data_IF_012804707720
#
_entry.id   IF_012804707720
#
_cell.length_a   1.000
_cell.length_b   1.000
_cell.length_c   1.000
_cell.angle_alpha   90.00
_cell.angle_beta   90.00
_cell.angle_gamma   90.00
#
_symmetry.space_group_name_H-M   'P 1'
#
loop_
_entity.id
_entity.type
_entity.pdbx_description
1 polymer ?
#
# COMPACT_ATOMS: atom_id res chain seq x y z
N UNK A 1 -18.51 6.53 27.57
CA UNK A 1 -20.01 6.44 26.98
C UNK A 1 -21.00 5.57 28.23
N UNK A 2 -22.01 6.66 28.49
CA UNK A 2 -23.48 5.84 28.71
C UNK A 2 -24.10 4.51 28.64
N UNK A 3 -24.26 3.65 29.25
CA UNK A 3 -24.49 2.46 28.28
C UNK A 3 -26.11 2.12 28.37
N UNK A 4 -26.53 1.52 27.95
CA UNK A 4 -28.19 0.86 28.43
C UNK A 4 -28.96 0.98 29.11
N UNK A 5 -27.85 0.53 30.23
CA UNK A 5 -28.19 0.22 32.11
C UNK A 5 -27.70 1.92 32.70
N UNK A 6 -27.29 2.50 32.00
CA UNK A 6 -26.90 4.08 32.67
C UNK A 6 -25.70 3.75 33.63
N UNK A 7 -25.07 3.22 33.48
CA UNK A 7 -23.56 3.26 33.48
C UNK A 7 -22.51 3.47 32.77
N UNK A 8 -21.27 3.71 33.10
CA UNK A 8 -20.07 3.78 32.21
C UNK A 8 -19.54 2.51 31.42
N UNK A 9 -19.83 2.36 30.25
CA UNK A 9 -19.13 1.59 29.21
C UNK A 9 -18.09 1.97 29.22
N UNK A 10 -16.92 1.17 29.38
CA UNK A 10 -15.51 1.26 28.69
C UNK A 10 -15.69 0.15 27.44
N UNK A 11 -15.43 0.65 26.37
CA UNK A 11 -14.56 -0.10 25.47
C UNK A 11 -13.39 -0.54 25.59
N UNK A 12 -13.68 -2.07 25.55
CA UNK A 12 -12.23 -3.03 26.12
C UNK A 12 -11.26 -3.03 24.38
N UNK A 13 -12.25 -2.92 22.72
CA UNK A 13 -11.73 -3.06 22.41
C UNK A 13 -12.84 -3.12 21.14
N UNK A 14 -12.22 -3.49 19.54
CA UNK A 14 -13.30 -2.85 18.31
C UNK A 14 -12.69 -3.93 17.60
N UNK A 15 -13.11 -4.70 16.86
CA UNK A 15 -13.31 -5.46 15.33
C UNK A 15 -13.59 -4.88 14.24
N UNK A 16 -12.90 -4.27 13.19
CA UNK A 16 -13.15 -3.52 11.77
C UNK A 16 -12.96 -4.93 11.10
N UNK A 17 -14.39 -5.11 10.19
CA UNK A 17 -14.29 -6.25 9.12
C UNK A 17 -14.38 -6.10 8.02
N UNK A 18 -13.29 -6.10 7.00
CA UNK A 18 -13.65 -5.30 5.45
C UNK A 18 -13.74 -4.01 5.59
N UNK A 19 -12.75 -3.56 6.27
CA UNK A 19 -12.18 -2.47 6.87
C UNK A 19 -10.83 -1.69 7.35
N UNK A 20 -10.68 -0.54 7.99
CA UNK A 20 -9.31 -0.10 8.38
C UNK A 20 -9.32 1.01 9.21
N UNK A 21 -7.98 1.33 10.03
CA UNK A 21 -8.19 2.43 10.82
C UNK A 21 -7.83 3.29 9.38
N UNK A 22 -8.46 4.49 9.35
CA UNK A 22 -8.47 5.43 8.67
C UNK A 22 -6.48 6.42 8.78
N UNK A 23 -6.03 6.40 7.65
CA UNK A 23 -4.88 7.25 7.57
C UNK A 23 -5.27 8.56 8.43
N UNK A 24 -5.85 9.53 8.45
CA UNK A 24 -6.14 10.18 9.13
C UNK A 24 -5.14 10.07 10.99
N UNK A 25 -5.66 9.56 11.13
CA UNK A 25 -5.42 8.83 13.17
C UNK A 25 -4.23 7.77 12.80
N UNK A 26 -3.29 7.87 11.89
CA UNK A 26 -1.83 7.68 11.90
C UNK A 26 -0.97 8.38 11.75
N UNK A 27 -0.91 9.93 11.20
CA UNK A 27 -0.09 10.61 11.52
C UNK A 27 -0.77 12.04 11.73
N UNK A 28 0.22 13.02 12.33
CA UNK A 28 1.30 12.61 12.73
C UNK A 28 2.07 11.85 13.49
N UNK A 29 0.82 11.27 14.13
CA UNK A 29 1.15 10.54 15.83
C UNK A 29 0.00 9.44 15.75
N UNK A 30 0.19 8.35 16.03
CA UNK A 30 -0.80 7.74 16.32
C UNK A 30 -2.13 7.70 17.16
N UNK A 31 -3.35 8.44 16.56
CA UNK A 31 -4.28 9.10 17.17
C UNK A 31 -5.86 8.34 17.52
N UNK A 32 -5.68 7.00 17.23
CA UNK A 32 -6.84 5.96 17.49
C UNK A 32 -6.83 5.75 19.04
N UNK A 33 -7.94 6.01 19.56
CA UNK A 33 -8.15 5.42 21.20
C UNK A 33 -8.39 4.35 21.66
N UNK A 34 -8.93 3.34 20.87
CA UNK A 34 -9.34 2.11 21.04
C UNK A 34 -8.47 1.17 20.37
N UNK A 35 -7.90 0.40 21.13
CA UNK A 35 -7.63 -1.45 20.50
C UNK A 35 -8.46 -1.51 19.56
N UNK A 36 -7.95 -2.27 18.35
CA UNK A 36 -8.78 -2.46 16.83
C UNK A 36 -8.24 -3.50 16.44
N UNK A 37 -8.19 -4.45 16.41
CA UNK A 37 -8.38 -5.48 15.47
C UNK A 37 -8.60 -5.55 13.87
N UNK A 38 -8.52 -5.06 13.18
CA UNK A 38 -8.27 -5.07 11.84
C UNK A 38 -8.29 -6.88 10.58
N UNK A 39 -9.12 -6.86 10.39
CA UNK A 39 -9.46 -8.12 9.40
C UNK A 39 -10.20 -7.68 7.91
N UNK A 40 -9.14 -8.10 7.22
CA UNK A 40 -10.25 -7.95 5.60
C UNK A 40 -9.69 -9.30 5.02
N UNK A 41 -10.05 -9.81 4.01
CA UNK A 41 -10.05 -10.43 3.06
C UNK A 41 -9.06 -10.63 1.72
N UNK A 42 -8.61 -11.21 1.56
CA UNK A 42 -7.46 -11.76 0.54
C UNK A 42 -8.03 -11.22 -1.15
N UNK A 43 -9.17 -11.79 -1.07
CA UNK A 43 -10.68 -11.41 -2.26
C UNK A 43 -11.22 -10.52 -2.12
N UNK A 44 -11.10 -9.75 -1.06
CA UNK A 44 -11.93 -8.39 -0.66
C UNK A 44 -11.81 -7.44 -1.86
N UNK A 45 -12.86 -6.98 -3.15
CA UNK A 45 -13.03 -5.94 -3.98
C UNK A 45 -13.17 -4.79 -3.45
N UNK A 46 -13.55 -4.24 -2.56
CA UNK A 46 -13.72 -3.05 -1.86
C UNK A 46 -12.65 -2.65 -0.97
N UNK A 47 -12.06 -3.48 0.28
CA UNK A 47 -11.34 -3.17 1.34
C UNK A 47 -10.04 -4.22 0.96
N UNK A 48 -9.13 -3.69 -0.43
CA UNK A 48 -8.06 -4.87 -1.05
C UNK A 48 -7.54 -4.44 -0.24
N UNK A 49 -6.56 -6.12 -0.19
CA UNK A 49 -5.48 -6.33 0.15
C UNK A 49 -4.23 -5.66 0.03
N UNK A 50 -4.15 -5.15 -0.68
CA UNK A 50 -2.83 -3.85 -0.58
C UNK A 50 -3.29 -2.66 0.02
N UNK A 51 -4.44 -2.11 0.74
CA UNK A 51 -4.47 -1.10 1.81
C UNK A 51 -4.48 -1.92 3.52
N UNK A 52 -4.57 -2.83 3.32
CA UNK A 52 -5.11 -4.03 4.22
C UNK A 52 -3.04 -3.83 4.60
N UNK A 53 -2.04 -4.29 4.14
CA UNK A 53 -0.78 -4.18 3.82
C UNK A 53 -0.33 -2.54 4.12
N UNK A 54 -1.10 -1.45 3.68
CA UNK A 54 -0.71 -0.24 4.20
C UNK A 54 -0.60 -0.28 5.42
N UNK A 55 -2.23 -0.42 6.48
CA UNK A 55 -2.29 -0.76 7.27
C UNK A 55 -1.55 -1.77 8.26
N UNK A 56 -0.77 -2.60 7.94
CA UNK A 56 -0.04 -3.50 8.76
C UNK A 56 0.87 -2.64 8.94
N UNK A 57 1.62 -2.68 7.76
CA UNK A 57 2.38 -1.19 7.81
C UNK A 57 3.07 -0.11 8.83
N UNK A 58 1.78 0.45 8.99
CA UNK A 58 1.54 1.47 9.72
C UNK A 58 1.19 1.35 11.26
N UNK A 59 0.62 -0.19 11.78
CA UNK A 59 0.74 -0.68 12.70
C UNK A 59 1.34 -1.25 13.64
N UNK A 60 2.78 -1.04 12.53
CA UNK A 60 3.99 -2.02 12.80
C UNK A 60 4.44 -1.43 14.40
N UNK A 61 4.59 -2.32 15.19
CA UNK A 61 5.42 -1.99 16.87
C UNK A 61 4.29 -1.40 17.55
N UNK A 62 2.95 -1.86 17.29
CA UNK A 62 1.82 -1.48 17.69
C UNK A 62 0.90 -2.29 18.07
N UNK A 63 1.21 -3.03 19.53
CA UNK A 63 0.61 -4.23 19.49
C UNK A 63 -0.73 -4.54 19.77
N UNK A 64 -1.15 -3.21 20.00
CA UNK A 64 -3.13 -2.79 20.13
C UNK A 64 -3.50 -2.72 19.30
N UNK A 65 -2.86 -2.79 17.93
CA UNK A 65 -3.65 -2.90 16.61
C UNK A 65 -3.28 -3.91 15.21
N UNK A 66 -3.44 -5.43 16.00
CA UNK A 66 -3.36 -6.25 14.66
C UNK A 66 -4.26 -6.10 13.74
N UNK A 67 -3.48 -5.77 12.49
CA UNK A 67 -4.36 -6.14 11.13
C UNK A 67 -4.09 -7.89 10.79
N UNK A 68 -5.22 -8.25 10.40
CA UNK A 68 -5.42 -9.82 9.76
C UNK A 68 -6.01 -9.67 8.49
N UNK A 69 -5.31 -10.36 7.20
CA UNK A 69 -5.55 -10.84 6.26
C UNK A 69 -6.10 -12.39 6.02
N UNK A 70 -7.35 -12.60 6.11
CA UNK A 70 -7.58 -14.09 5.81
C UNK A 70 -7.77 -14.30 4.48
N UNK A 71 -6.86 -15.47 3.73
CA UNK A 71 -6.53 -16.10 2.57
C UNK A 71 -7.82 -16.96 1.85
N UNK A 72 -8.23 -16.41 0.68
CA UNK A 72 -9.26 -17.00 0.22
C UNK A 72 -10.86 -15.91 0.43
N UNK A 73 -10.72 -15.27 1.37
CA UNK A 73 -12.02 -14.79 1.75
C UNK A 73 -12.42 -13.32 1.05
N UNK A 74 -13.09 -13.08 0.84
CA UNK A 74 -14.16 -11.94 0.00
C UNK A 74 -14.71 -10.78 0.80
N UNK A 75 -15.17 -9.45 0.11
CA UNK A 75 -15.92 -8.37 1.49
C UNK A 75 -17.06 -9.33 1.89
N UNK A 76 -17.74 -10.29 1.23
CA UNK A 76 -19.29 -10.07 1.78
C UNK A 76 -18.80 -11.08 2.67
N UNK A 77 -17.90 -11.92 2.92
CA UNK A 77 -18.38 -13.20 3.64
C UNK A 77 -17.97 -12.69 5.49
N UNK A 78 -17.92 -11.67 5.44
CA UNK A 78 -17.69 -11.04 6.64
C UNK A 78 -19.97 -10.95 7.28
N UNK A 79 -20.31 -10.63 6.08
CA UNK A 79 -21.73 -10.57 6.29
C UNK A 79 -22.62 -12.16 5.83
N UNK A 80 -23.94 -11.62 6.22
CA UNK A 80 -24.31 -12.95 5.43
C UNK A 80 -25.88 -12.23 4.34
N UNK A 81 -26.45 -12.99 3.84
CA UNK A 81 -27.11 -12.49 3.10
C UNK A 81 -27.32 -12.21 1.34
N UNK A 82 -27.92 -11.74 0.87
CA UNK A 82 -27.55 -10.98 -0.91
C UNK A 82 -26.74 -9.82 -0.59
N UNK A 83 -25.93 -10.09 -1.60
CA UNK A 83 -24.73 -9.18 -1.47
C UNK A 83 -24.98 -7.84 -1.96
N UNK A 84 -25.19 -6.44 -2.04
CA UNK A 84 -25.04 -5.75 -2.37
C UNK A 84 -24.66 -5.04 -3.51
N UNK A 85 -24.93 -4.66 -4.90
CA UNK A 85 -24.53 -4.49 -6.12
C UNK A 85 -23.27 -4.39 -6.00
N UNK A 86 -22.69 -3.54 -5.69
CA UNK A 86 -21.27 -2.93 -5.54
C UNK A 86 -20.23 -4.23 -4.90
N UNK A 87 -20.60 -4.88 -3.78
CA UNK A 87 -19.95 -6.12 -3.27
C UNK A 87 -19.78 -7.05 -4.68
N UNK A 88 -21.02 -7.50 -5.41
CA UNK A 88 -21.40 -8.70 -6.19
C UNK A 88 -20.42 -8.13 -7.44
N UNK A 89 -20.29 -6.65 -7.61
CA UNK A 89 -19.37 -6.56 -8.90
C UNK A 89 -17.98 -6.41 -8.79
N UNK A 90 -17.33 -6.42 -7.74
CA UNK A 90 -16.15 -6.33 -6.87
C UNK A 90 -15.23 -7.16 -6.32
N UNK A 91 -15.96 -8.06 -5.40
CA UNK A 91 -15.34 -9.44 -4.84
C UNK A 91 -14.95 -9.98 -6.15
N UNK A 92 -14.23 -10.21 -5.49
CA UNK A 92 -13.25 -11.87 -6.22
C UNK A 92 -14.34 -12.97 -6.25
N UNK A 93 -13.79 -14.14 -6.78
CA UNK A 93 -14.51 -15.23 -6.62
C UNK A 93 -14.14 -15.89 -5.78
N UNK A 94 -14.76 -16.38 -4.19
CA UNK A 94 -14.00 -16.85 -3.16
C UNK A 94 -13.64 -17.96 -3.19
N UNK A 95 -12.19 -18.42 -2.32
CA UNK A 95 -11.71 -19.69 -2.32
C UNK A 95 -11.99 -20.39 -1.57
N UNK A 96 -12.76 -19.83 -0.29
CA UNK A 96 -13.19 -20.85 0.86
C UNK A 96 -14.87 -20.58 1.00
N UNK A 97 -15.23 -21.40 1.88
CA UNK A 97 -16.61 -21.61 2.00
C UNK A 97 -17.05 -20.31 3.11
N UNK A 98 -18.50 -19.80 3.59
CA UNK A 98 -18.93 -18.98 4.38
C UNK A 98 -18.70 -19.93 6.04
N UNK A 99 -18.68 -20.67 6.12
CA UNK A 99 -18.40 -21.59 7.60
C UNK A 99 -16.88 -21.51 7.87
N UNK A 100 -16.17 -21.49 6.77
CA UNK A 100 -14.69 -21.97 6.91
C UNK A 100 -14.27 -20.13 6.95
N UNK A 101 -14.83 -19.31 6.23
CA UNK A 101 -14.65 -17.72 6.12
C UNK A 101 -15.22 -17.39 8.06
N UNK A 102 -16.17 -17.70 8.54
CA UNK A 102 -16.86 -16.71 9.75
C UNK A 102 -15.60 -18.01 10.82
N UNK A 103 -15.22 -19.62 10.69
CA UNK A 103 -14.79 -19.84 11.54
C UNK A 103 -12.92 -19.36 11.63
N UNK A 104 -12.19 -18.89 10.12
CA UNK A 104 -11.15 -18.41 10.25
C UNK A 104 -11.57 -16.91 11.17
N UNK A 105 -12.65 -15.99 11.01
CA UNK A 105 -12.62 -14.55 11.78
C UNK A 105 -12.88 -15.05 13.05
N UNK A 106 -13.64 -15.96 13.38
CA UNK A 106 -13.56 -16.23 15.04
C UNK A 106 -12.55 -16.67 15.54
N UNK A 107 -11.51 -17.63 15.06
CA UNK A 107 -9.95 -17.38 15.31
C UNK A 107 -8.70 -16.46 15.26
N UNK A 108 -9.34 -15.05 14.98
CA UNK A 108 -8.81 -13.98 15.35
C UNK A 108 -9.82 -13.29 16.37
N UNK A 109 -10.61 -13.25 16.06
CA UNK A 109 -11.75 -12.14 17.06
C UNK A 109 -11.52 -12.56 18.74
N UNK A 110 -11.80 -14.53 18.90
CA UNK A 110 -11.77 -14.50 19.82
C UNK A 110 -10.41 -14.64 21.08
N UNK A 111 -9.05 -14.62 20.38
CA UNK A 111 -8.22 -14.78 20.85
C UNK A 111 -7.56 -12.98 21.60
N UNK A 112 -8.14 -12.14 20.39
CA UNK A 112 -7.67 -10.85 20.64
C UNK A 112 -8.84 -10.13 21.98
N UNK A 113 -9.79 -10.13 22.35
CA UNK A 113 -10.75 -10.08 23.05
C UNK A 113 -10.17 -10.76 24.15
N UNK A 114 -9.89 -12.12 24.30
CA UNK A 114 -9.53 -13.05 25.27
C UNK A 114 -7.94 -11.91 25.51
N UNK A 115 -6.64 -12.02 24.92
CA UNK A 115 -5.86 -10.88 25.71
C UNK A 115 -6.22 -9.34 26.07
N UNK A 116 -7.13 -8.54 25.70
CA UNK A 116 -7.61 -7.72 26.19
C UNK A 116 -8.33 -7.99 27.24
N UNK A 117 -8.95 -8.77 27.62
CA UNK A 117 -9.14 -8.99 28.94
C UNK A 117 -8.63 -10.09 30.18
N UNK A 118 -7.05 -10.02 29.80
CA UNK A 118 -6.03 -10.10 30.23
C UNK A 118 -5.43 -11.77 30.45
N UNK A 119 -5.86 -12.18 29.96
CA UNK A 119 -5.55 -13.98 29.26
C UNK A 119 -4.16 -13.57 28.61
N UNK A 120 -3.36 -13.51 29.41
CA UNK A 120 -1.51 -14.07 28.71
C UNK A 120 -1.37 -14.54 27.78
N UNK A 121 -1.84 -15.91 27.68
CA UNK A 121 -1.98 -16.93 26.68
C UNK A 121 -2.64 -16.68 25.23
N UNK A 122 -3.17 -15.79 25.10
CA UNK A 122 -4.07 -15.49 23.99
C UNK A 122 -3.59 -14.23 23.01
N UNK A 123 -1.95 -13.95 23.52
CA UNK A 123 -1.40 -13.26 22.98
C UNK A 123 -0.63 -13.87 22.10
N UNK A 124 -0.50 -15.13 22.44
CA UNK A 124 0.74 -15.88 21.80
C UNK A 124 0.06 -16.28 20.62
N UNK A 125 -1.48 -16.89 20.53
CA UNK A 125 -2.26 -17.37 19.89
C UNK A 125 -2.39 -15.96 18.34
N UNK A 126 -2.87 -15.28 19.51
CA UNK A 126 -3.35 -14.13 18.13
C UNK A 126 -1.71 -14.26 17.43
N UNK A 127 -0.78 -13.71 17.81
CA UNK A 127 0.39 -13.79 16.94
C UNK A 127 0.80 -14.94 16.26
N UNK A 128 0.55 -15.90 16.66
CA UNK A 128 0.85 -17.32 15.32
C UNK A 128 -0.52 -16.91 14.30
N UNK A 129 -1.36 -16.52 14.60
CA UNK A 129 -2.67 -16.64 13.54
C UNK A 129 -2.25 -15.45 12.64
N UNK A 130 -1.29 -13.75 13.12
CA UNK A 130 -1.03 -13.31 12.52
C UNK A 130 0.26 -12.89 11.26
N UNK A 131 1.12 -14.47 11.44
CA UNK A 131 1.26 -14.56 11.11
C UNK A 131 1.60 -15.00 9.33
N UNK A 132 0.57 -15.17 9.20
CA UNK A 132 0.26 -15.39 7.87
C UNK A 132 0.05 -14.17 7.24
N UNK A 133 -0.72 -13.42 7.87
CA UNK A 133 -0.68 -12.28 7.27
C UNK A 133 0.81 -11.27 6.92
N UNK A 134 1.26 -11.69 7.79
CA UNK A 134 2.90 -10.76 7.92
C UNK A 134 3.69 -11.43 6.87
N UNK A 135 3.58 -12.75 6.51
CA UNK A 135 4.07 -13.54 5.35
C UNK A 135 3.62 -12.78 3.69
N UNK A 136 2.47 -12.87 4.18
CA UNK A 136 1.66 -12.27 2.97
C UNK A 136 1.84 -11.04 2.53
N UNK A 137 2.04 -9.76 3.36
CA UNK A 137 2.09 -8.73 3.05
C UNK A 137 3.49 -8.33 2.39
N UNK A 138 4.37 -8.86 3.05
CA UNK A 138 5.91 -8.92 3.13
C UNK A 138 6.22 -8.47 1.52
N UNK A 139 5.92 -9.46 0.80
CA UNK A 139 6.14 -8.92 -1.22
C UNK A 139 5.19 -7.61 -1.66
N UNK A 140 3.92 -7.38 -0.77
CA UNK A 140 3.67 -6.07 -1.27
C UNK A 140 4.13 -4.68 -0.79
N UNK A 141 4.70 -5.08 0.33
CA UNK A 141 5.36 -3.94 1.29
C UNK A 141 6.54 -3.63 0.23
N UNK A 142 7.16 -4.61 0.22
CA UNK A 142 8.10 -4.46 -0.64
C UNK A 142 8.51 -3.97 -2.34
N UNK A 143 7.53 -4.39 -2.76
CA UNK A 143 7.14 -3.50 -4.24
C UNK A 143 6.61 -2.02 -3.43
N UNK A 144 5.89 -1.93 -2.78
CA UNK A 144 5.89 -0.39 -2.39
C UNK A 144 7.00 0.43 -2.27
N UNK A 145 7.64 0.09 -1.13
CA UNK A 145 8.84 0.60 -1.00
C UNK A 145 10.07 0.69 -1.82
N UNK A 146 10.08 -0.12 -3.04
CA UNK A 146 10.85 -0.21 -3.87
C UNK A 146 9.91 0.97 -4.79
N UNK A 147 8.99 0.71 -5.43
CA UNK A 147 8.33 2.05 -6.60
C UNK A 147 8.52 3.10 -5.62
N UNK A 148 8.99 3.39 -4.06
CA UNK A 148 9.14 4.59 -3.67
C UNK A 148 7.65 5.14 -2.90
N UNK A 149 6.99 4.03 -3.02
CA UNK A 149 5.48 4.73 -2.27
C UNK A 149 4.59 5.88 -1.61
N UNK A 150 4.06 6.97 -1.54
CA UNK A 150 4.14 7.54 -0.66
C UNK A 150 3.42 7.66 0.34
N UNK A 151 2.61 6.43 0.25
CA UNK A 151 2.00 5.56 1.18
C UNK A 151 2.68 4.91 2.34
N UNK A 152 4.03 4.42 1.70
CA UNK A 152 4.76 3.93 2.74
C UNK A 152 6.29 4.63 2.98
N UNK A 153 6.79 5.57 2.08
CA UNK A 153 7.81 6.18 2.49
C UNK A 153 7.71 7.79 2.83
N UNK A 154 6.38 8.23 2.77
CA UNK A 154 6.51 9.51 2.92
C UNK A 154 4.96 10.09 3.72
N UNK A 155 4.86 8.94 5.48
CA UNK A 155 3.80 9.72 5.87
C UNK A 155 3.44 10.61 6.42
N UNK A 156 4.20 11.71 6.25
CA UNK A 156 3.48 13.29 6.00
C UNK A 156 2.59 13.74 5.38
N UNK A 157 2.88 13.15 4.31
CA UNK A 157 2.25 13.33 2.93
C UNK A 157 0.64 12.83 2.63
N UNK A 158 0.15 11.90 3.92
CA UNK A 158 -1.28 10.76 4.29
C UNK A 158 -1.69 11.45 5.47
N UNK A 159 -2.49 12.11 5.16
CA UNK A 159 -3.85 12.52 6.55
C UNK A 159 -2.80 13.70 7.60
N UNK A 160 -2.14 14.26 6.37
CA UNK A 160 -0.91 15.20 7.17
C UNK A 160 -1.01 16.66 6.59
N UNK A 161 -0.63 17.97 7.08
CA UNK A 161 -0.73 19.27 6.71
C UNK A 161 -0.14 19.32 4.96
N UNK A 162 0.36 18.33 4.59
CA UNK A 162 1.46 18.22 2.96
C UNK A 162 0.68 17.31 2.62
N UNK A 163 -0.46 16.30 2.66
CA UNK A 163 -1.35 15.64 1.82
C UNK A 163 -1.35 15.98 0.72
N UNK A 164 -1.37 17.94 0.53
CA UNK A 164 -1.83 18.59 -0.75
C UNK A 164 -1.07 19.01 -1.34
N UNK A 165 0.40 18.91 -0.37
CA UNK A 165 1.86 19.86 -1.00
C UNK A 165 2.91 18.56 -0.91
N UNK A 166 2.64 17.61 -1.40
CA UNK A 166 4.20 16.86 -1.84
C UNK A 166 4.36 18.37 -3.23
N UNK A 167 5.63 18.48 -2.58
CA UNK A 167 6.73 19.29 -3.39
C UNK A 167 7.57 18.58 -3.82
N UNK A 168 7.70 19.11 -5.38
CA UNK A 168 9.11 18.80 -5.86
C UNK A 168 10.19 18.30 -4.91
N UNK A 169 10.70 17.03 -4.90
CA UNK A 169 11.98 17.07 -4.11
C UNK A 169 11.31 16.30 -2.87
N UNK A 170 10.30 16.95 -2.13
CA UNK A 170 9.99 17.23 -1.05
C UNK A 170 9.60 15.39 -0.34
N UNK A 171 9.34 14.63 -1.71
CA UNK A 171 8.49 13.37 -1.68
C UNK A 171 10.19 11.90 -1.57
N UNK A 172 9.63 11.02 -1.12
CA UNK A 172 10.53 10.15 -2.03
C UNK A 172 10.67 10.19 -3.73
N UNK A 173 11.34 11.17 -4.44
CA UNK A 173 11.69 12.14 -5.91
C UNK A 173 12.24 10.86 -6.12
N UNK A 174 12.56 9.52 -6.15
CA UNK A 174 12.90 8.13 -7.22
C UNK A 174 12.65 7.09 -6.95
N UNK A 175 12.29 6.26 -7.90
CA UNK A 175 11.61 5.18 -7.37
C UNK A 175 13.22 4.12 -7.39
N UNK A 176 13.66 2.94 -6.58
CA UNK A 176 14.33 2.10 -5.92
C UNK A 176 14.22 1.28 -7.40
N UNK A 177 13.11 1.14 -7.94
CA UNK A 177 12.74 0.08 -8.48
C UNK A 177 13.48 0.46 -10.44
N UNK A 178 13.43 1.78 -10.87
CA UNK A 178 13.75 2.07 -11.62
C UNK A 178 15.24 1.97 -12.06
N UNK A 179 16.40 2.18 -11.16
CA UNK A 179 17.72 1.67 -11.48
C UNK A 179 18.17 -0.30 -11.97
N UNK A 180 17.59 -0.73 -11.07
CA UNK A 180 16.92 -2.18 -11.14
C UNK A 180 16.18 -2.74 -12.74
N UNK A 181 15.55 -2.17 -12.95
CA UNK A 181 14.70 -2.50 -14.08
C UNK A 181 15.60 -2.03 -15.49
N UNK A 182 16.01 -0.82 -15.03
CA UNK A 182 17.23 -0.06 -16.28
C UNK A 182 18.38 -1.27 -16.21
N UNK A 183 18.44 -1.99 -14.86
CA UNK A 183 19.74 -3.01 -15.45
C UNK A 183 19.55 -4.12 -15.89
N UNK A 184 18.60 -4.38 -15.56
CA UNK A 184 17.80 -6.35 -16.16
C UNK A 184 17.79 -5.45 -17.78
N UNK A 185 17.09 -4.58 -18.60
CA UNK A 185 16.71 -4.30 -19.52
C UNK A 185 17.85 -3.86 -20.43
N UNK A 186 18.78 -3.19 -19.96
CA UNK A 186 20.23 -2.64 -20.22
C UNK A 186 21.76 -3.86 -20.38
N UNK A 187 21.59 -5.40 -19.56
CA UNK A 187 22.25 -6.10 -19.45
C UNK A 187 22.64 -6.50 -21.05
N UNK A 188 24.47 -6.15 -21.52
CA UNK A 188 24.94 -6.96 -22.64
C UNK A 188 26.44 -7.83 -21.78
N UNK A 189 26.33 -8.87 -22.43
CA UNK A 189 27.55 -9.94 -22.08
C UNK A 189 28.48 -8.73 -22.34
N UNK A 190 29.76 -9.00 -21.18
CA UNK A 190 30.83 -8.36 -21.21
C UNK A 190 30.95 -7.31 -20.61
N UNK A 191 29.71 -6.77 -20.44
CA UNK A 191 29.82 -5.41 -20.02
C UNK A 191 29.09 -4.72 -18.61
N UNK A 192 29.81 -3.76 -18.10
CA UNK A 192 29.55 -3.85 -16.92
C UNK A 192 28.20 -2.21 -16.87
N UNK A 193 27.27 -2.10 -15.63
CA UNK A 193 26.41 -0.95 -15.35
C UNK A 193 26.35 -0.20 -14.64
N UNK A 194 26.78 0.94 -14.67
CA UNK A 194 26.57 2.06 -14.12
C UNK A 194 25.39 2.90 -14.09
N UNK A 195 24.37 2.19 -13.14
CA UNK A 195 22.85 3.13 -13.36
C UNK A 195 22.29 4.02 -12.21
N UNK A 196 21.71 5.15 -13.03
CA UNK A 196 21.64 6.24 -11.67
C UNK A 196 20.34 6.68 -12.38
N UNK A 197 19.31 7.00 -11.29
CA UNK A 197 17.82 7.42 -11.28
C UNK A 197 17.96 8.82 -10.79
N UNK A 198 17.26 9.84 -12.14
CA UNK A 198 17.00 11.41 -11.29
C UNK A 198 15.58 11.62 -11.26
N UNK A 199 14.93 12.08 -10.50
CA UNK A 199 13.79 12.93 -10.23
C UNK A 199 13.61 14.19 -11.48
N UNK A 200 12.61 13.78 -12.75
CA UNK A 200 12.74 14.64 -13.29
C UNK A 200 11.04 15.21 -13.37
N UNK A 201 10.45 15.78 -14.20
CA UNK A 201 9.26 16.47 -14.64
C UNK A 201 8.93 15.36 -15.47
N UNK A 202 8.33 14.23 -16.00
CA UNK A 202 8.01 13.24 -17.15
C UNK A 202 6.83 14.19 -17.97
N UNK A 203 6.38 14.99 -17.70
CA UNK A 203 5.27 15.52 -18.73
C UNK A 203 5.88 16.19 -19.76
N UNK A 204 6.77 16.49 -20.23
CA UNK A 204 7.44 17.01 -21.45
C UNK A 204 6.70 16.22 -22.15
N UNK A 205 6.53 16.57 -23.15
CA UNK A 205 6.28 16.30 -24.51
C UNK A 205 6.40 16.72 -25.81
N UNK A 206 7.70 15.74 -26.88
CA UNK A 206 8.00 16.70 -27.55
C UNK A 206 7.51 17.96 -27.99
N UNK A 207 6.17 17.81 -28.30
CA UNK A 207 4.97 18.47 -29.10
C UNK A 207 4.43 19.88 -28.36
N UNK A 208 5.35 19.73 -27.34
CA UNK A 208 4.82 21.04 -26.62
C UNK A 208 6.03 21.84 -26.39
N UNK A 209 7.58 21.23 -26.53
CA UNK A 209 8.96 22.31 -26.26
C UNK A 209 9.15 22.16 -24.81
N UNK A 210 8.64 21.63 -24.29
CA UNK A 210 9.39 21.27 -23.18
C UNK A 210 10.58 20.88 -22.48
N UNK A 211 11.38 20.40 -21.80
CA UNK A 211 12.48 19.41 -21.43
C UNK A 211 12.46 17.94 -21.43
N UNK A 212 12.22 17.47 -22.83
CA UNK A 212 12.17 16.27 -22.77
C UNK A 212 13.66 15.33 -22.54
N UNK A 213 13.21 15.01 -20.63
CA UNK A 213 14.61 14.01 -20.25
C UNK A 213 14.18 12.40 -20.80
N UNK A 214 15.00 12.35 -21.77
CA UNK A 214 15.16 10.81 -22.39
C UNK A 214 16.41 10.73 -21.44
N UNK A 215 16.85 9.28 -20.76
CA UNK A 215 17.76 8.27 -20.51
C UNK A 215 19.21 9.09 -21.19
N UNK A 216 19.61 9.21 -20.51
CA UNK A 216 21.59 9.66 -21.12
C UNK A 216 22.34 8.28 -21.03
N UNK A 217 22.61 8.02 -21.94
CA UNK A 217 23.46 6.88 -22.26
C UNK A 217 24.73 7.25 -22.56
N UNK A 218 26.07 6.81 -21.81
CA UNK A 218 27.30 6.84 -22.01
C UNK A 218 28.26 5.56 -22.11
N UNK A 219 29.26 5.51 -23.25
CA UNK A 219 29.78 3.95 -22.90
C UNK A 219 31.40 4.63 -22.42
N UNK A 220 31.98 3.21 -22.28
CA UNK A 220 33.46 3.42 -22.19
C UNK A 220 33.90 2.32 -22.27
N UNK A 221 34.58 2.52 -23.78
CA UNK A 221 34.86 0.91 -24.84
C UNK A 221 36.34 0.00 -24.01
N UNK A 222 36.99 1.02 -23.30
CA UNK A 222 38.31 0.47 -23.16
C UNK A 222 37.98 -0.18 -21.56
N UNK A 223 37.23 0.46 -20.34
CA UNK A 223 36.33 -0.47 -19.24
C UNK A 223 35.07 -1.38 -19.59
N UNK A 224 34.86 -1.07 -20.59
CA UNK A 224 33.64 -1.87 -21.08
C UNK A 224 32.54 -1.57 -20.45
N UNK A 225 32.10 -0.09 -19.51
CA UNK A 225 31.00 0.37 -18.98
C UNK A 225 30.08 1.32 -19.49
N UNK A 226 28.81 0.85 -19.33
CA UNK A 226 27.44 1.29 -19.83
C UNK A 226 27.20 2.46 -18.77
N UNK A 227 27.37 3.84 -18.85
CA UNK A 227 26.46 4.78 -17.60
C UNK A 227 25.34 5.07 -18.39
N UNK A 228 24.44 5.01 -17.57
CA UNK A 228 22.77 5.18 -17.74
C UNK A 228 22.55 6.16 -16.43
N UNK A 229 21.81 7.52 -17.22
CA UNK A 229 20.44 8.03 -16.00
C UNK A 229 19.90 7.96 -16.69
N UNK A 230 18.91 6.90 -15.80
CA UNK A 230 17.29 6.99 -16.15
C UNK A 230 16.55 8.13 -15.02
N UNK A 231 15.19 8.26 -15.12
CA UNK A 231 14.59 9.49 -14.99
C UNK A 231 13.26 8.61 -14.25
N UNK A 232 12.40 8.97 -13.20
CA UNK A 232 10.87 9.00 -13.00
C UNK A 232 10.50 10.29 -12.05
N UNK A 233 9.39 9.87 -12.19
CA UNK A 233 8.39 11.28 -11.73
C UNK A 233 7.23 10.82 -10.69
N UNK A 234 6.89 11.26 -9.91
CA UNK A 234 5.73 11.16 -8.71
C UNK A 234 4.64 11.08 -9.33
N UNK A 235 3.31 10.40 -9.77
CA UNK A 235 2.32 10.64 -10.24
C UNK A 235 1.43 11.38 -9.04
N UNK A 236 1.48 11.79 -8.26
CA UNK A 236 1.09 13.25 -7.44
C UNK A 236 1.18 14.19 -7.55
N UNK A 237 2.62 14.52 -7.94
CA UNK A 237 3.38 15.64 -8.43
C UNK A 237 2.75 16.40 -9.66
N UNK A 238 1.29 15.90 -9.91
CA UNK A 238 0.74 16.37 -10.99
C UNK A 238 -0.70 16.80 -10.41
N UNK A 239 -0.72 18.48 -10.19
CA UNK A 239 -1.86 18.93 -10.25
C UNK A 239 -2.54 19.33 -11.82
N UNK A 240 -2.22 17.84 -12.54
CA UNK A 240 -2.84 18.42 -13.88
C UNK A 240 -4.77 17.94 -13.75
N UNK A 241 -5.34 18.97 -14.29
CA UNK A 241 -6.65 18.47 -14.07
C UNK A 241 -7.01 17.87 -15.45
N UNK A 242 -6.60 16.26 -15.40
CA UNK A 242 -6.65 14.93 -16.25
C UNK A 242 -8.02 14.51 -15.54
N UNK A 243 -8.88 13.63 -16.40
CA UNK A 243 -9.55 12.66 -16.02
C UNK A 243 -9.33 11.62 -15.06
N UNK A 244 -8.53 12.47 -14.38
CA UNK A 244 -8.01 11.10 -13.38
C UNK A 244 -7.92 11.81 -11.91
N UNK A 245 -8.35 13.36 -11.82
CA UNK A 245 -8.64 13.59 -10.52
C UNK A 245 -9.99 12.98 -9.58
N UNK A 246 -10.94 12.70 -10.27
CA UNK A 246 -11.59 11.35 -9.55
C UNK A 246 -10.67 10.60 -8.26
N UNK A 247 -9.84 10.16 -9.23
CA UNK A 247 -8.90 9.08 -7.95
C UNK A 247 -8.47 9.26 -7.08
N UNK A 248 -7.59 11.23 -6.91
CA UNK A 248 -7.47 11.13 -5.40
C UNK A 248 -8.68 11.98 -4.58
N UNK A 249 -9.46 12.08 -5.42
CA UNK A 249 -10.93 12.30 -4.24
C UNK A 249 -11.44 11.34 -4.10
N UNK A 250 -11.48 10.32 -4.60
CA UNK A 250 -11.81 8.82 -4.30
C UNK A 250 -11.03 8.24 -3.17
N UNK A 251 -9.69 8.33 -3.05
CA UNK A 251 -8.69 7.91 -2.23
C UNK A 251 -8.74 8.73 -1.00
N UNK A 252 -9.30 10.40 -1.45
CA UNK A 252 -9.21 11.28 -0.09
C UNK A 252 -10.70 10.67 1.00
N UNK A 253 -11.53 10.24 0.51
CA UNK A 253 -12.27 9.13 1.44
C UNK A 253 -11.76 7.55 1.74
N UNK A 254 -10.57 7.66 1.69
CA UNK A 254 -9.59 6.72 2.10
C UNK A 254 -11.06 5.28 2.61
N UNK A 255 -11.19 4.60 1.14
CA UNK A 255 -11.95 3.70 1.42
C UNK A 255 -11.20 2.14 1.00
N UNK A 256 -9.96 2.18 0.21
CA UNK A 256 -8.88 0.41 -0.32
C UNK A 256 -9.89 0.72 -1.31
N UNK A 257 -10.99 1.31 -2.39
CA UNK A 257 -11.69 0.90 -3.10
C UNK A 257 -10.70 1.20 -4.58
N UNK A 258 -10.28 1.96 -4.69
CA UNK A 258 -8.78 2.85 -5.35
C UNK A 258 -7.45 1.95 -5.94
N UNK A 259 -7.47 1.19 -6.38
CA UNK A 259 -5.97 0.64 -6.29
C UNK A 259 -4.30 1.58 -5.87
N UNK A 260 -4.25 1.43 -5.44
CA UNK A 260 -2.85 2.23 -4.63
C UNK A 260 -1.40 1.69 -5.51
N UNK A 261 -1.53 0.06 -5.94
CA UNK A 261 0.18 0.07 -6.82
C UNK A 261 0.13 0.56 -8.25
N UNK A 262 1.39 0.67 -8.39
CA UNK A 262 1.88 0.65 -9.61
C UNK A 262 1.20 1.96 -10.30
N UNK A 263 0.71 3.05 -9.68
CA UNK A 263 0.63 4.38 -10.54
C UNK A 263 1.42 5.22 -9.93
N UNK A 264 2.31 5.10 -9.04
CA UNK A 264 2.71 6.20 -8.48
C UNK A 264 4.45 6.85 -8.52
N UNK A 265 4.52 6.01 -9.38
CA UNK A 265 5.85 7.39 -10.24
C UNK A 265 5.94 6.38 -11.62
N UNK A 266 5.36 7.30 -12.64
CA UNK A 266 6.24 7.13 -13.74
C UNK A 266 7.69 7.29 -14.36
N UNK A 267 7.99 6.82 -15.00
CA UNK A 267 9.70 6.25 -15.41
C UNK A 267 9.84 6.46 -16.57
N UNK A 268 10.76 6.72 -17.25
CA UNK A 268 11.33 6.66 -18.68
C UNK A 268 12.78 5.70 -18.49
N UNK A 269 12.22 4.61 -19.53
CA UNK A 269 13.54 3.62 -19.43
C UNK A 269 13.82 3.56 -20.57
N UNK A 270 15.38 3.14 -20.92
CA UNK A 270 15.94 3.27 -22.75
C UNK A 270 16.10 1.77 -22.70
N UNK A 271 16.16 0.94 -23.98
CA UNK A 271 15.66 -0.45 -24.41
C UNK A 271 17.30 -0.34 -24.37
N UNK A 272 17.58 -2.01 -24.48
CA UNK A 272 18.93 -2.62 -25.00
C UNK A 272 19.33 -2.22 -26.28
N UNK A 273 18.41 -1.71 -27.27
CA UNK A 273 18.49 -1.77 -28.74
C UNK A 273 18.97 -0.22 -28.48
N UNK A 274 18.81 0.50 -27.89
CA UNK A 274 19.30 2.22 -27.54
C UNK A 274 20.59 2.39 -27.20
N UNK A 275 20.90 1.39 -26.12
CA UNK A 275 22.20 1.44 -25.36
C UNK A 275 23.54 0.40 -26.41
N UNK A 276 23.44 0.20 -26.96
CA UNK A 276 24.38 -0.62 -28.32
C UNK A 276 24.98 0.50 -29.42
#
# INVERSE_FOLDING_TARGET
>A
STGPLGGSVQVLGQVLMGGFIQRKYVYPTWGYPVSTLTIGGELDGLARPTRLAEAFYAAKGKDDFPVAIVRGLTHMQFSSGTPPLLVKLRDLQPEITYDEAYAAVAKLVAPYFAKLSGQGSAAAVLREQLQDTADFVQPIIAAYEMEGSRYFNAPAQIGGPFEKQCVKGGCPSKSAWVPEAQKIISSVDGWSLDVSNEYVDCKSTPLTGEEFHLPVISNNTQTKTLSITTYSQGFWDDAQPSWFDWKEIFDSFDTGFVATSAEELGSKLASRQCTL
#
